data_IF_285293556686
#
_entry.id   IF_285293556686
#
_cell.length_a   1.000
_cell.length_b   1.000
_cell.length_c   1.000
_cell.angle_alpha   90.00
_cell.angle_beta   90.00
_cell.angle_gamma   90.00
#
_symmetry.space_group_name_H-M   'P 1'
#
loop_
_entity.id
_entity.type
_entity.pdbx_description
1 polymer ?
#
# COMPACT_ATOMS: atom_id res chain seq x y z
N UNK A 1 35.48 3.16 0.41
CA UNK A 1 34.52 4.07 0.88
C UNK A 1 34.78 5.54 0.24
N UNK A 2 33.29 5.57 -0.51
CA UNK A 2 33.13 6.73 -1.38
C UNK A 2 32.09 7.76 -0.59
N UNK A 3 32.75 8.49 0.17
CA UNK A 3 31.90 10.07 0.66
C UNK A 3 31.70 11.29 -0.64
N UNK A 4 30.59 11.13 -0.84
CA UNK A 4 29.94 12.63 -1.73
C UNK A 4 29.89 13.29 -0.88
N UNK A 5 30.63 14.94 -0.91
CA UNK A 5 30.18 15.94 -0.20
C UNK A 5 29.54 16.42 -0.84
N UNK A 6 28.45 16.95 -1.01
CA UNK A 6 27.83 18.36 -1.36
C UNK A 6 28.46 19.74 -1.05
N UNK A 7 29.25 20.56 -1.43
CA UNK A 7 29.83 21.45 -0.43
C UNK A 7 29.04 22.81 -0.46
N UNK A 8 29.28 23.00 0.79
CA UNK A 8 28.25 24.83 0.93
C UNK A 8 29.40 25.69 0.39
N UNK A 9 28.75 26.81 -0.55
CA UNK A 9 29.61 28.15 -0.12
C UNK A 9 28.55 29.13 -1.34
N UNK A 10 28.40 30.49 -0.94
CA UNK A 10 27.14 30.83 -1.45
C UNK A 10 27.58 31.78 -2.63
N UNK A 11 26.17 32.09 -4.01
CA UNK A 11 25.73 33.50 -3.95
C UNK A 11 25.15 32.85 -4.77
N UNK A 12 23.69 33.59 -4.74
CA UNK A 12 22.85 33.47 -6.11
C UNK A 12 21.59 32.05 -6.07
N UNK A 13 20.66 32.15 -5.85
CA UNK A 13 19.63 31.02 -5.44
C UNK A 13 19.26 30.63 -6.86
N UNK A 14 20.07 29.14 -7.18
CA UNK A 14 19.39 28.11 -7.77
C UNK A 14 19.50 26.95 -7.68
N UNK A 15 18.79 26.20 -6.57
CA UNK A 15 18.69 25.07 -5.94
C UNK A 15 18.37 24.03 -6.76
N UNK A 16 18.32 24.14 -8.20
CA UNK A 16 18.03 23.01 -8.89
C UNK A 16 18.76 21.88 -8.76
N UNK A 17 18.89 20.72 -7.46
CA UNK A 17 19.72 19.78 -7.40
C UNK A 17 18.89 18.18 -7.89
N UNK A 18 18.91 18.33 -9.05
CA UNK A 18 18.12 17.56 -9.80
C UNK A 18 18.81 16.08 -10.66
N UNK A 19 19.05 14.58 -10.08
CA UNK A 19 20.09 13.67 -10.93
C UNK A 19 19.02 13.43 -11.87
N UNK A 20 19.30 13.63 -13.12
CA UNK A 20 18.18 13.44 -14.28
C UNK A 20 18.96 12.23 -14.22
N UNK A 21 17.82 11.03 -14.55
CA UNK A 21 17.94 9.61 -15.25
C UNK A 21 16.69 9.58 -16.19
N UNK A 22 17.60 9.64 -17.59
CA UNK A 22 16.19 8.91 -18.76
C UNK A 22 16.35 7.78 -19.41
N UNK A 23 15.57 7.17 -19.87
CA UNK A 23 15.74 5.33 -20.33
C UNK A 23 14.69 5.64 -21.32
N UNK A 24 14.28 4.27 -22.15
CA UNK A 24 14.38 3.72 -23.51
C UNK A 24 13.43 3.73 -23.99
N UNK A 25 12.12 4.14 -24.93
CA UNK A 25 11.43 3.60 -25.76
C UNK A 25 11.36 2.49 -26.21
N UNK A 26 10.99 1.23 -26.00
CA UNK A 26 10.77 0.17 -26.32
C UNK A 26 9.64 -0.28 -26.60
N UNK A 27 8.79 -0.85 -27.98
CA UNK A 27 7.93 -1.03 -28.37
C UNK A 27 7.03 -2.37 -28.18
N UNK A 28 7.44 -3.19 -27.43
CA UNK A 28 6.74 -4.61 -27.12
C UNK A 28 6.36 -5.00 -26.21
N UNK A 29 5.74 -5.76 -25.62
CA UNK A 29 4.90 -6.20 -24.88
C UNK A 29 5.36 -6.86 -23.27
N UNK A 30 5.78 -6.35 -22.02
CA UNK A 30 6.61 -6.70 -21.61
C UNK A 30 6.52 -7.40 -20.20
N UNK A 31 7.38 -8.09 -19.23
CA UNK A 31 7.17 -9.02 -18.07
C UNK A 31 8.00 -7.88 -16.96
N UNK A 32 7.48 -7.87 -16.05
CA UNK A 32 8.36 -6.30 -14.92
C UNK A 32 9.24 -7.49 -14.06
N UNK A 33 10.10 -8.69 -14.08
CA UNK A 33 10.91 -9.16 -13.42
C UNK A 33 12.18 -9.31 -14.15
N UNK A 34 11.97 -8.79 -15.47
CA UNK A 34 13.14 -9.27 -16.43
C UNK A 34 13.34 -7.89 -16.88
N UNK A 35 12.99 -6.83 -16.72
CA UNK A 35 13.11 -5.25 -17.24
C UNK A 35 14.12 -5.00 -17.55
N UNK A 36 15.43 -4.96 -18.38
CA UNK A 36 16.55 -3.71 -18.12
C UNK A 36 16.47 -2.13 -18.15
N UNK A 37 15.26 -2.15 -18.35
CA UNK A 37 15.09 -0.47 -18.20
C UNK A 37 14.82 0.11 -17.05
N UNK A 38 15.55 -0.89 -16.17
CA UNK A 38 16.00 0.09 -14.41
C UNK A 38 16.79 1.15 -14.69
N UNK A 39 16.37 2.10 -13.82
CA UNK A 39 17.20 3.30 -13.59
C UNK A 39 17.69 3.47 -12.82
N UNK A 40 17.12 3.05 -12.01
CA UNK A 40 18.17 2.97 -10.18
C UNK A 40 17.88 1.40 -9.82
N UNK A 41 19.08 0.74 -9.91
CA UNK A 41 19.54 -0.67 -9.14
C UNK A 41 19.82 -0.37 -8.11
N UNK A 42 19.08 -0.59 -6.84
CA UNK A 42 19.91 -0.77 -5.72
C UNK A 42 20.10 -2.19 -4.72
N UNK A 43 20.77 -2.52 -4.28
CA UNK A 43 21.02 -3.72 -4.60
C UNK A 43 22.06 -3.98 -3.22
N UNK A 44 21.50 -4.78 -2.82
CA UNK A 44 22.38 -5.45 -1.24
C UNK A 44 22.51 -6.74 -0.73
N UNK A 45 23.99 -7.26 -1.27
CA UNK A 45 24.11 -8.57 -1.41
C UNK A 45 24.14 -8.95 -0.22
N UNK A 46 24.21 -8.56 0.94
CA UNK A 46 24.32 -8.66 2.71
C UNK A 46 23.40 -10.29 3.08
N UNK A 47 23.88 -11.00 3.49
CA UNK A 47 23.29 -12.21 3.72
C UNK A 47 22.82 -12.71 5.20
N UNK A 48 22.79 -11.44 5.96
CA UNK A 48 22.50 -11.61 6.96
C UNK A 48 20.94 -11.60 7.42
N UNK A 49 20.00 -11.91 8.42
CA UNK A 49 18.58 -11.48 8.87
C UNK A 49 18.98 -9.83 8.90
N UNK A 50 17.64 -9.11 8.54
CA UNK A 50 17.27 -8.08 8.23
C UNK A 50 17.81 -7.51 7.02
N UNK A 51 18.56 -7.81 6.41
CA UNK A 51 19.55 -6.83 5.56
C UNK A 51 18.68 -6.56 4.21
N UNK A 52 18.17 -4.84 3.95
CA UNK A 52 17.30 -4.04 3.32
C UNK A 52 18.08 -3.18 2.09
N UNK A 53 17.41 -2.45 1.11
CA UNK A 53 17.82 -1.68 0.49
C UNK A 53 16.64 -0.63 0.62
N UNK A 54 16.65 0.54 0.88
CA UNK A 54 15.84 1.59 1.11
C UNK A 54 16.21 3.04 0.62
N UNK A 55 15.11 3.68 0.18
CA UNK A 55 14.92 4.94 -0.28
C UNK A 55 14.35 5.83 0.81
N UNK A 56 14.85 6.92 1.44
CA UNK A 56 14.60 7.97 2.51
C UNK A 56 14.21 9.15 1.81
N UNK A 57 13.03 9.85 1.64
CA UNK A 57 12.48 11.02 1.28
C UNK A 57 12.45 11.87 2.11
N UNK A 58 12.97 12.93 2.58
CA UNK A 58 12.91 13.82 4.26
C UNK A 58 12.67 15.18 3.39
N UNK A 59 12.20 16.22 4.25
CA UNK A 59 11.98 17.51 3.85
C UNK A 59 11.90 18.39 5.57
N UNK A 60 12.18 19.19 5.17
CA UNK A 60 11.95 19.96 6.40
C UNK A 60 12.88 19.87 7.54
N UNK A 61 12.27 20.36 8.92
CA UNK A 61 13.46 21.00 9.70
C UNK A 61 13.04 19.36 10.86
N UNK A 62 12.34 18.88 10.45
CA UNK A 62 11.97 17.23 10.89
C UNK A 62 13.01 16.03 11.22
N UNK A 63 14.21 16.19 9.95
CA UNK A 63 15.57 14.86 9.70
C UNK A 63 14.58 13.42 9.34
N UNK A 64 15.30 12.31 10.14
CA UNK A 64 15.21 11.51 9.71
C UNK A 64 13.48 10.96 10.33
N UNK A 65 12.63 11.58 11.41
CA UNK A 65 11.21 11.19 11.70
C UNK A 65 10.34 12.17 10.94
N UNK A 66 10.88 12.59 10.13
CA UNK A 66 9.78 13.02 8.99
C UNK A 66 9.93 12.62 7.32
N UNK A 67 10.08 11.50 7.82
CA UNK A 67 10.47 10.74 5.96
C UNK A 67 9.65 9.78 5.86
N UNK A 68 9.29 9.15 5.05
CA UNK A 68 8.83 8.57 3.73
C UNK A 68 10.16 7.45 3.38
N UNK A 69 9.50 6.05 3.44
CA UNK A 69 10.48 5.25 2.78
C UNK A 69 10.16 4.31 1.63
N UNK A 70 10.90 3.87 1.15
CA UNK A 70 10.57 3.25 -0.08
C UNK A 70 11.70 2.03 0.37
N UNK A 71 11.33 0.81 0.34
CA UNK A 71 12.22 -0.27 1.07
C UNK A 71 12.12 -1.97 0.24
N UNK A 72 13.07 -2.54 0.54
CA UNK A 72 13.00 -3.68 0.38
C UNK A 72 13.78 -4.71 1.27
N UNK A 73 13.02 -5.49 2.20
CA UNK A 73 13.98 -6.64 3.07
C UNK A 73 13.98 -7.77 2.59
N UNK A 74 15.14 -8.13 2.46
CA UNK A 74 15.54 -9.57 2.24
C UNK A 74 14.85 -11.13 2.60
N UNK A 75 14.73 -11.78 2.23
CA UNK A 75 14.29 -13.10 2.53
C UNK A 75 14.75 -13.84 3.35
N UNK A 76 16.11 -14.07 3.28
CA UNK A 76 17.20 -15.45 4.12
C UNK A 76 17.91 -15.38 5.33
N UNK A 77 18.45 -15.58 6.34
CA UNK A 77 18.52 -17.28 6.28
C UNK A 77 18.98 -17.75 7.80
N UNK A 78 18.48 -17.69 9.11
CA UNK A 78 18.42 -19.50 9.74
C UNK A 78 17.77 -18.74 11.28
N UNK A 79 16.93 -20.04 11.33
CA UNK A 79 16.00 -19.85 12.97
C UNK A 79 17.12 -20.03 14.48
N UNK A 80 16.24 -19.15 15.15
CA UNK A 80 14.75 -18.81 15.77
C UNK A 80 14.52 -18.19 15.98
N UNK A 81 14.94 -16.62 15.20
CA UNK A 81 14.19 -15.61 15.50
C UNK A 81 14.02 -14.35 15.01
N UNK A 82 13.68 -14.98 13.28
CA UNK A 82 13.24 -14.17 12.68
C UNK A 82 11.83 -14.00 12.52
N UNK A 83 11.85 -12.44 13.44
CA UNK A 83 10.33 -11.49 13.40
C UNK A 83 10.02 -11.47 12.15
N UNK A 84 9.45 -12.09 11.48
CA UNK A 84 8.82 -13.07 9.94
C UNK A 84 7.62 -11.87 9.47
N UNK A 85 7.30 -10.85 9.97
CA UNK A 85 6.42 -10.09 9.22
C UNK A 85 6.74 -9.27 8.19
N UNK A 86 8.03 -9.06 7.52
CA UNK A 86 8.57 -8.43 6.73
C UNK A 86 9.87 -9.01 5.62
N UNK A 87 9.67 -9.97 6.00
CA UNK A 87 10.92 -10.41 5.22
C UNK A 87 10.51 -10.95 3.64
N UNK A 88 11.03 -10.74 2.66
CA UNK A 88 11.15 -10.77 1.28
C UNK A 88 9.88 -9.35 0.94
N UNK A 89 9.35 -8.75 1.95
CA UNK A 89 8.53 -7.43 1.40
C UNK A 89 9.16 -6.23 0.80
N UNK A 90 8.46 -5.88 0.07
CA UNK A 90 8.62 -4.53 -0.36
C UNK A 90 7.67 -3.76 0.40
N UNK A 91 8.21 -2.83 0.95
CA UNK A 91 7.32 -1.54 1.98
C UNK A 91 7.42 0.04 1.19
N UNK A 92 6.15 0.35 1.45
CA UNK A 92 5.82 1.89 1.54
C UNK A 92 5.84 2.25 2.68
N UNK A 93 6.03 3.36 3.74
CA UNK A 93 5.82 3.60 4.68
C UNK A 93 6.20 5.32 5.02
N UNK A 94 5.49 5.78 5.75
CA UNK A 94 5.65 7.39 6.24
C UNK A 94 5.92 7.27 7.66
N UNK A 95 6.76 7.91 7.91
CA UNK A 95 6.55 8.19 9.82
C UNK A 95 5.97 9.33 10.25
N UNK A 96 5.55 9.77 11.45
CA UNK A 96 4.78 10.74 11.74
C UNK A 96 2.95 10.83 11.03
N UNK A 97 2.91 11.48 10.30
CA UNK A 97 1.57 12.08 9.94
C UNK A 97 0.92 11.05 8.97
N UNK A 98 1.74 9.94 8.50
CA UNK A 98 1.05 9.04 7.90
C UNK A 98 1.46 9.10 5.96
N UNK A 99 0.70 8.24 5.41
CA UNK A 99 0.75 7.66 3.92
C UNK A 99 -0.01 8.34 3.15
N UNK A 100 0.24 9.41 2.70
CA UNK A 100 -1.04 9.55 1.00
C UNK A 100 -0.96 8.63 0.05
N UNK A 101 -1.75 7.84 -0.34
CA UNK A 101 -2.29 6.86 -1.84
C UNK A 101 -3.48 8.14 -2.58
N UNK A 102 -3.20 8.87 -3.69
CA UNK A 102 -3.93 9.19 -4.54
C UNK A 102 -3.43 8.97 -5.88
N UNK A 103 -4.79 9.40 -6.65
CA UNK A 103 -4.73 9.46 -8.07
C UNK A 103 -6.17 10.12 -8.10
N UNK A 104 -5.42 10.81 -9.51
CA UNK A 104 -6.33 11.98 -9.98
C UNK A 104 -5.73 12.91 -10.25
N UNK A 105 -6.33 13.68 -11.05
CA UNK A 105 -5.64 15.59 -11.56
C UNK A 105 -6.60 16.44 -12.22
N UNK A 106 -6.50 17.57 -12.20
CA UNK A 106 -7.65 18.66 -12.59
C UNK A 106 -7.78 18.19 -13.88
N UNK A 107 -7.23 17.03 -15.12
CA UNK A 107 -7.52 16.93 -16.24
C UNK A 107 -8.22 15.58 -16.66
N UNK A 108 -7.78 14.74 -15.38
CA UNK A 108 -8.55 13.35 -15.25
C UNK A 108 -8.74 13.21 -13.41
N UNK A 109 -10.37 14.06 -13.02
CA UNK A 109 -10.40 14.69 -11.37
C UNK A 109 -10.87 12.58 -11.28
N UNK A 110 -11.51 11.90 -11.96
CA UNK A 110 -11.76 10.05 -11.76
C UNK A 110 -10.47 9.50 -11.23
N UNK A 111 -9.19 9.38 -10.96
CA UNK A 111 -8.46 8.75 -10.32
C UNK A 111 -9.27 7.68 -9.47
N UNK A 112 -8.41 6.07 -9.81
CA UNK A 112 -8.85 4.93 -8.80
C UNK A 112 -7.65 4.42 -7.96
N UNK A 113 -8.02 3.95 -6.86
CA UNK A 113 -6.86 2.88 -6.44
C UNK A 113 -6.97 1.59 -6.74
N UNK A 114 -6.21 1.18 -7.01
CA UNK A 114 -6.20 -0.34 -7.46
C UNK A 114 -5.14 -1.80 -6.51
N UNK A 115 -5.79 -2.62 -5.99
CA UNK A 115 -4.70 -3.78 -5.04
C UNK A 115 -5.41 -4.87 -6.07
N UNK A 116 -4.05 -5.41 -6.42
CA UNK A 116 -3.98 -6.64 -7.11
C UNK A 116 -3.04 -7.65 -7.10
N UNK A 117 -3.39 -9.10 -6.60
CA UNK A 117 -2.69 -9.62 -6.52
C UNK A 117 -2.57 -10.89 -7.59
N UNK A 118 -1.25 -11.91 -7.25
CA UNK A 118 -1.04 -13.26 -7.97
C UNK A 118 -0.93 -13.16 -9.64
N UNK A 119 -0.11 -13.95 -9.91
CA UNK A 119 0.46 -13.70 -11.57
C UNK A 119 -0.55 -15.21 -12.24
N UNK A 120 -0.91 -15.17 -13.40
CA UNK A 120 -1.26 -16.34 -14.24
C UNK A 120 -0.13 -17.00 -14.39
N UNK A 121 0.11 -18.27 -14.76
CA UNK A 121 1.29 -18.79 -14.86
C UNK A 121 1.99 -18.66 -16.43
N UNK A 122 1.49 -18.19 -17.55
CA UNK A 122 2.08 -17.48 -18.57
C UNK A 122 2.35 -15.99 -18.43
N UNK A 123 2.41 -15.43 -16.97
CA UNK A 123 3.01 -14.03 -17.23
C UNK A 123 1.73 -13.20 -17.07
N UNK A 124 1.03 -13.21 -17.15
CA UNK A 124 -0.79 -11.95 -17.34
C UNK A 124 -0.80 -11.44 -15.90
N UNK A 125 -0.70 -10.40 -16.00
CA UNK A 125 -1.04 -9.49 -14.74
C UNK A 125 -2.07 -9.77 -14.07
N UNK A 126 -2.20 -9.78 -12.79
CA UNK A 126 -3.07 -9.86 -11.74
C UNK A 126 -4.49 -9.22 -12.19
N UNK A 127 -5.47 -10.16 -11.26
CA UNK A 127 -6.90 -9.86 -11.17
C UNK A 127 -6.81 -8.87 -10.03
N UNK A 128 -7.53 -7.52 -10.41
CA UNK A 128 -7.88 -6.81 -9.61
C UNK A 128 -8.62 -7.22 -8.33
N UNK A 129 -8.55 -7.67 -6.87
CA UNK A 129 -8.65 -7.65 -6.02
C UNK A 129 -9.32 -6.84 -5.18
N UNK A 130 -9.21 -5.68 -5.05
CA UNK A 130 -10.11 -4.38 -4.11
C UNK A 130 -9.84 -3.21 -5.02
N UNK A 131 -10.61 -2.39 -5.02
CA UNK A 131 -10.59 -1.04 -4.90
C UNK A 131 -11.56 0.44 -4.46
N UNK A 132 -10.95 1.27 -4.56
CA UNK A 132 -11.72 2.90 -4.34
C UNK A 132 -12.20 3.39 -5.23
N UNK A 133 -13.18 3.74 -6.01
CA UNK A 133 -12.87 4.47 -7.02
C UNK A 133 -13.20 5.50 -6.76
N UNK A 134 -13.43 6.86 -7.97
CA UNK A 134 -13.60 8.21 -7.63
C UNK A 134 -14.44 8.81 -6.37
N UNK A 135 -15.40 7.97 -6.34
CA UNK A 135 -16.97 8.34 -5.28
C UNK A 135 -16.39 8.02 -4.00
N UNK A 136 -15.24 7.40 -4.00
CA UNK A 136 -14.72 6.63 -2.26
C UNK A 136 -15.81 5.67 -2.15
N UNK A 137 -16.25 4.83 -3.16
CA UNK A 137 -16.68 3.12 -2.82
C UNK A 137 -15.61 2.57 -3.00
N UNK A 138 -15.88 1.68 -1.99
CA UNK A 138 -14.54 0.10 -1.88
C UNK A 138 -15.21 -1.35 -2.63
N UNK A 139 -14.77 -1.25 -4.02
CA UNK A 139 -15.18 -2.87 -4.03
C UNK A 139 -13.60 -4.21 -4.07
N UNK A 140 -14.72 -5.00 -3.88
CA UNK A 140 -13.97 -6.41 -3.42
C UNK A 140 -14.24 -7.50 -4.44
N UNK A 141 -13.53 -7.83 -5.13
CA UNK A 141 -13.64 -8.94 -6.19
C UNK A 141 -14.57 -8.56 -7.35
N UNK A 142 -15.02 -7.09 -7.60
CA UNK A 142 -15.22 -7.10 -8.85
C UNK A 142 -14.83 -5.10 -8.95
N UNK A 143 -15.42 -4.73 -10.24
CA UNK A 143 -14.33 -3.61 -10.76
C UNK A 143 -15.61 -2.09 -10.79
N UNK A 144 -16.50 -2.52 -10.26
CA UNK A 144 -17.90 -1.47 -10.67
C UNK A 144 -18.82 -1.26 -9.28
N UNK A 145 -17.57 -1.29 -7.96
CA UNK A 145 -18.71 -1.07 -7.07
C UNK A 145 -20.26 -0.15 -7.28
N UNK A 146 -21.12 -0.51 -6.46
CA UNK A 146 -22.23 0.26 -6.73
C UNK A 146 -22.72 1.06 -5.15
N UNK A 147 -22.06 0.23 -4.23
CA UNK A 147 -22.46 0.90 -2.86
C UNK A 147 -21.07 1.43 -2.23
N UNK A 148 -21.09 1.98 -1.04
CA UNK A 148 -19.51 2.51 -0.35
C UNK A 148 -19.21 1.72 0.20
N UNK A 149 -19.14 -0.20 0.80
CA UNK A 149 -18.81 -0.94 0.48
C UNK A 149 -19.54 -2.27 -0.35
N UNK A 150 -18.62 -2.76 -1.41
CA UNK A 150 -19.53 -4.01 -2.25
C UNK A 150 -18.52 -5.18 -2.62
N UNK A 151 -18.87 -6.39 -2.00
CA UNK A 151 -18.32 -7.71 -2.18
C UNK A 151 -19.02 -8.42 -3.22
N UNK A 152 -17.99 -8.81 -4.07
CA UNK A 152 -18.67 -9.79 -5.79
C UNK A 152 -18.29 -10.89 -5.17
N UNK A 153 -19.24 -12.26 -5.32
CA UNK A 153 -18.96 -13.56 -5.39
C UNK A 153 -18.41 -13.98 -4.21
N UNK A 154 -18.66 -13.28 -3.04
CA UNK A 154 -17.69 -13.94 -2.16
C UNK A 154 -18.66 -13.84 -0.74
N UNK A 155 -18.17 -14.47 0.72
CA UNK A 155 -18.83 -14.19 1.79
C UNK A 155 -18.31 -13.35 2.67
N UNK A 156 -19.01 -12.84 3.81
CA UNK A 156 -18.22 -11.69 4.60
C UNK A 156 -18.13 -13.10 6.27
N UNK A 157 -16.87 -13.22 6.42
CA UNK A 157 -16.84 -14.17 7.43
C UNK A 157 -16.50 -12.88 8.87
N UNK A 158 -17.24 -13.51 9.77
CA UNK A 158 -16.97 -12.66 11.20
C UNK A 158 -16.56 -13.68 12.15
N UNK A 159 -15.50 -13.93 12.46
CA UNK A 159 -14.91 -14.93 13.61
C UNK A 159 -14.87 -14.48 15.22
N UNK A 160 -15.26 -13.12 15.23
CA UNK A 160 -15.68 -12.67 16.61
C UNK A 160 -17.11 -12.66 17.01
N UNK A 161 -18.18 -13.84 18.14
CA UNK A 161 -18.88 -13.71 18.02
C UNK A 161 -19.71 -12.52 18.45
N UNK A 162 -18.98 -12.31 19.20
CA UNK A 162 -19.35 -10.69 19.75
C UNK A 162 -19.71 -9.26 18.71
N UNK A 163 -19.04 -9.77 17.80
CA UNK A 163 -18.91 -8.85 16.72
C UNK A 163 -20.21 -9.09 15.38
N UNK A 164 -20.49 -7.66 14.62
CA UNK A 164 -21.44 -8.01 13.58
C UNK A 164 -21.88 -6.96 12.67
N UNK A 165 -22.98 -6.38 12.23
CA UNK A 165 -23.15 -5.27 11.78
C UNK A 165 -23.64 -4.52 12.24
N UNK A 166 -23.18 -3.18 12.47
CA UNK A 166 -23.88 -2.19 13.38
C UNK A 166 -24.69 -1.10 12.34
N UNK A 167 -25.75 -1.05 12.61
CA UNK A 167 -27.25 -0.59 11.88
C UNK A 167 -27.58 0.67 12.80
N UNK A 168 -27.86 1.67 12.18
CA UNK A 168 -28.37 2.54 13.02
C UNK A 168 -30.03 3.23 12.49
N UNK A 169 -30.74 2.81 13.41
CA UNK A 169 -32.09 3.43 13.60
C UNK A 169 -31.94 4.81 12.85
N UNK A 170 -33.68 5.07 12.54
CA UNK A 170 -34.28 6.41 11.92
C UNK A 170 -33.89 7.54 13.55
N UNK A 171 -34.18 6.78 14.29
CA UNK A 171 -34.30 7.20 15.79
C UNK A 171 -32.66 7.57 16.47
N UNK A 172 -31.65 7.28 15.39
CA UNK A 172 -30.50 7.47 16.36
C UNK A 172 -29.67 6.36 16.80
N UNK A 173 -30.66 5.22 17.42
CA UNK A 173 -29.81 4.46 17.94
C UNK A 173 -29.42 3.41 17.07
N UNK A 174 -28.06 2.59 17.59
CA UNK A 174 -27.55 1.59 16.66
C UNK A 174 -27.51 0.34 17.14
N UNK A 175 -27.37 -0.68 16.69
CA UNK A 175 -28.11 -1.81 16.95
C UNK A 175 -26.69 -2.99 16.42
N UNK A 176 -26.18 -3.53 17.24
CA UNK A 176 -25.58 -4.60 16.71
C UNK A 176 -26.05 -6.08 16.09
N UNK A 177 -26.31 -6.16 14.51
CA UNK A 177 -26.50 -7.36 14.51
C UNK A 177 -25.54 -9.03 14.41
N UNK A 178 -25.89 -9.82 15.04
CA UNK A 178 -25.24 -10.82 15.23
C UNK A 178 -26.28 -12.20 15.48
N UNK A 179 -25.37 -13.55 15.57
CA UNK A 179 -25.83 -14.75 14.93
C UNK A 179 -25.82 -15.32 16.48
N UNK A 180 -26.91 -15.87 16.97
CA UNK A 180 -26.87 -16.82 18.35
C UNK A 180 -26.27 -18.36 17.53
N UNK A 181 -26.69 -19.65 18.73
CA UNK A 181 -25.85 -20.72 18.45
C UNK A 181 -27.09 -21.61 17.84
N UNK A 182 -28.12 -21.35 18.07
CA UNK A 182 -29.21 -21.84 16.76
C UNK A 182 -29.37 -20.82 16.04
N UNK A 183 -29.01 -19.75 14.83
CA UNK A 183 -28.60 -19.41 13.86
C UNK A 183 -29.90 -18.24 13.78
N UNK A 184 -30.34 -17.59 14.92
CA UNK A 184 -30.97 -16.62 14.72
C UNK A 184 -30.46 -14.95 14.74
N UNK A 185 -30.96 -14.20 14.06
CA UNK A 185 -30.16 -12.79 13.82
C UNK A 185 -30.89 -12.62 15.52
N UNK A 186 -29.87 -12.04 16.45
CA UNK A 186 -30.03 -11.31 17.45
C UNK A 186 -28.92 -9.80 17.51
N UNK A 187 -30.50 -8.94 17.79
CA UNK A 187 -30.04 -7.59 17.75
C UNK A 187 -30.03 -6.94 19.11
N UNK A 188 -28.65 -6.58 19.29
CA UNK A 188 -28.36 -5.92 20.50
C UNK A 188 -28.07 -4.35 20.24
N UNK A 189 -29.14 -3.43 21.30
CA UNK A 189 -28.59 -2.06 21.22
C UNK A 189 -27.23 -1.61 21.60
N UNK A 190 -26.27 -0.65 21.09
CA UNK A 190 -24.92 -0.60 21.88
C UNK A 190 -25.35 1.28 21.60
N UNK A 191 -24.39 1.57 22.09
CA UNK A 191 -23.46 3.00 22.28
C UNK A 191 -23.31 2.92 20.36
N UNK A 192 -24.03 4.15 19.84
CA UNK A 192 -22.71 4.18 18.36
C UNK A 192 -21.60 4.55 18.04
N UNK A 193 -20.75 3.63 17.98
CA UNK A 193 -19.16 4.48 17.57
C UNK A 193 -18.79 5.36 17.04
#
# INVERSE_FOLDING_TARGET
>A
MFIAYAVSGQSSESINNFLLMKGNNGLTPFSPTGDTRTYLKLRNDATIPSSLVSVELSAGSGGASASTFLSHQAREYNFPQANGAFAGFGQLYARDNGLILRSGSSQNPNGIIKFMTGNDPAGNFSLERMRIDEVGNVGIGGQTPKSKLQISNGDVYIDNPNRGIILKSPSGFCWRVTIDDAGNFVRTQISCP
#
